data_IF_703419292537
#
_entry.id   IF_703419292537
#
_cell.length_a   1.000
_cell.length_b   1.000
_cell.length_c   1.000
_cell.angle_alpha   90.00
_cell.angle_beta   90.00
_cell.angle_gamma   90.00
#
_symmetry.space_group_name_H-M   'P 1'
#
loop_
_entity.id
_entity.type
_entity.pdbx_description
1 polymer ?
#
# COMPACT_ATOMS: atom_id res chain seq x y z
N UNK A 1 -22.02 10.98 -3.24
CA UNK A 1 -20.94 10.61 -3.19
C UNK A 1 -20.02 11.65 -2.60
N UNK A 2 -19.14 10.93 -1.62
CA UNK A 2 -17.75 11.64 -1.12
C UNK A 2 -16.68 11.10 -1.06
N UNK A 3 -16.19 10.77 -2.01
CA UNK A 3 -14.51 10.92 -1.98
C UNK A 3 -13.91 11.33 -1.28
N UNK A 4 -12.91 10.27 -0.60
CA UNK A 4 -11.85 10.56 0.11
C UNK A 4 -10.87 9.94 -0.55
N UNK A 5 -9.52 10.43 -0.09
CA UNK A 5 -7.94 9.66 -0.40
C UNK A 5 -7.94 9.11 0.87
N UNK A 6 -7.75 7.46 0.40
CA UNK A 6 -6.79 6.85 1.50
C UNK A 6 -5.83 6.69 0.61
N UNK A 7 -4.17 6.39 2.20
CA UNK A 7 -3.27 5.88 1.91
C UNK A 7 -3.28 4.28 1.78
N UNK A 8 -2.85 3.62 0.67
CA UNK A 8 -2.81 2.46 0.81
C UNK A 8 -1.43 2.08 1.21
N UNK A 9 -0.86 0.99 2.24
CA UNK A 9 0.67 0.41 1.76
C UNK A 9 0.47 -1.01 1.06
N UNK A 10 0.87 -1.25 0.56
CA UNK A 10 0.55 -2.42 -0.41
C UNK A 10 2.20 -3.30 -0.72
N UNK A 11 2.28 -4.49 -0.01
CA UNK A 11 3.13 -5.40 0.37
C UNK A 11 3.41 -6.45 -0.82
N UNK A 12 4.08 -6.21 -2.40
CA UNK A 12 3.28 -7.72 -2.97
C UNK A 12 4.91 -8.60 -3.19
N UNK A 13 4.71 -9.77 -3.13
CA UNK A 13 5.66 -10.69 -3.78
C UNK A 13 5.81 -10.85 -5.07
N UNK A 14 7.08 -11.89 -5.10
CA UNK A 14 7.02 -11.79 -6.22
C UNK A 14 6.25 -13.36 -7.00
N UNK A 15 5.45 -14.01 -6.13
CA UNK A 15 4.78 -14.82 -6.74
C UNK A 15 3.47 -14.19 -7.43
N UNK A 16 3.12 -13.16 -7.13
CA UNK A 16 2.22 -12.08 -7.35
C UNK A 16 1.20 -11.94 -6.48
N UNK A 17 1.27 -12.22 -5.05
CA UNK A 17 0.61 -12.60 -4.03
C UNK A 17 1.08 -11.08 -3.57
N UNK A 18 -0.71 -10.10 -3.12
CA UNK A 18 -0.57 -9.01 -2.40
C UNK A 18 -1.43 -8.94 -1.41
N UNK A 19 -0.83 -8.05 -0.63
CA UNK A 19 -1.61 -7.31 1.02
C UNK A 19 -1.86 -6.41 1.26
N UNK A 20 -2.41 -5.59 1.70
CA UNK A 20 -2.86 -3.78 1.65
C UNK A 20 -3.41 -3.79 2.98
N UNK A 21 -2.74 -2.92 3.46
CA UNK A 21 -3.54 -1.58 4.29
C UNK A 21 -3.93 -0.06 4.03
N UNK A 22 -4.83 0.15 4.90
CA UNK A 22 -4.79 1.63 3.94
C UNK A 22 -5.15 2.58 5.33
N UNK A 23 -5.18 3.69 5.01
CA UNK A 23 -4.52 4.55 6.59
C UNK A 23 -5.50 6.32 5.92
N UNK A 24 -6.10 6.37 6.33
CA UNK A 24 -6.65 8.31 6.65
C UNK A 24 -5.39 8.95 6.31
N UNK A 25 -4.44 8.92 6.85
CA UNK A 25 -3.21 10.11 6.02
C UNK A 25 -1.91 9.41 6.00
N UNK A 26 -1.33 10.33 4.89
CA UNK A 26 0.24 9.75 4.26
C UNK A 26 1.09 9.43 4.90
N UNK A 27 1.54 10.22 6.32
CA UNK A 27 2.26 9.76 7.45
C UNK A 27 2.17 8.19 7.99
N UNK A 28 0.60 8.09 8.46
CA UNK A 28 0.81 6.78 8.59
C UNK A 28 1.25 5.80 8.22
N UNK A 29 0.44 5.91 6.69
CA UNK A 29 0.84 5.13 5.39
C UNK A 29 2.52 4.75 5.64
N UNK A 30 3.07 5.99 5.63
CA UNK A 30 4.90 5.89 5.49
C UNK A 30 5.43 4.89 6.84
N UNK A 31 5.14 5.59 8.05
CA UNK A 31 5.18 4.98 9.34
C UNK A 31 5.03 3.01 9.18
N UNK A 32 3.75 2.97 8.89
CA UNK A 32 3.46 1.21 8.43
C UNK A 32 4.47 0.69 7.35
N UNK A 33 4.78 1.63 6.57
CA UNK A 33 5.38 0.61 5.10
C UNK A 33 6.76 1.05 5.41
N UNK A 34 7.38 1.80 6.45
CA UNK A 34 9.24 1.27 7.23
C UNK A 34 9.32 0.25 7.74
N UNK A 35 7.99 -0.12 8.92
CA UNK A 35 8.13 -0.61 9.70
C UNK A 35 7.84 -1.99 9.13
N UNK A 36 7.30 -2.01 7.84
CA UNK A 36 7.08 -3.60 7.09
C UNK A 36 8.91 -3.85 6.13
N UNK A 37 9.19 -2.57 5.60
CA UNK A 37 10.64 -2.47 5.07
C UNK A 37 11.37 -3.18 6.09
N UNK A 38 11.43 -2.98 7.24
CA UNK A 38 12.33 -2.98 8.22
C UNK A 38 12.62 -4.48 8.84
N UNK A 39 10.97 -4.63 8.56
CA UNK A 39 10.38 -6.40 9.22
C UNK A 39 11.06 -7.68 7.61
N UNK A 40 10.97 -6.92 6.74
CA UNK A 40 11.56 -7.35 5.27
C UNK A 40 13.23 -7.67 5.00
N UNK A 41 13.46 -6.93 5.73
CA UNK A 41 15.15 -6.83 5.96
C UNK A 41 15.73 -7.55 6.80
N UNK A 42 14.77 -7.57 7.88
CA UNK A 42 15.60 -8.66 8.92
C UNK A 42 14.69 -10.47 8.74
N UNK A 43 14.03 -10.25 7.82
CA UNK A 43 13.46 -11.60 7.55
C UNK A 43 15.01 -12.51 6.91
N UNK A 44 15.51 -11.48 6.15
CA UNK A 44 16.41 -12.32 4.80
C UNK A 44 15.73 -12.79 3.78
N UNK A 45 14.09 -12.28 3.55
CA UNK A 45 13.77 -12.58 2.39
C UNK A 45 13.57 -11.90 1.18
N UNK A 46 13.56 -12.50 0.20
CA UNK A 46 13.61 -11.61 -1.00
C UNK A 46 12.50 -11.77 -1.86
N UNK A 47 12.15 -11.11 -3.01
CA UNK A 47 11.12 -10.65 -3.90
C UNK A 47 10.04 -10.44 -3.49
N UNK A 48 10.55 -9.54 -2.38
CA UNK A 48 9.31 -8.45 -1.90
C UNK A 48 9.27 -7.13 -2.49
N UNK A 49 8.15 -6.16 -2.88
CA UNK A 49 8.30 -5.06 -3.04
C UNK A 49 6.86 -4.14 -2.51
N UNK A 50 7.07 -2.85 -1.22
CA UNK A 50 6.73 -1.93 -1.00
C UNK A 50 5.98 -0.79 -1.61
N UNK A 51 4.66 -0.78 -1.37
CA UNK A 51 4.55 0.54 -2.58
C UNK A 51 3.62 0.91 -1.28
N UNK A 52 3.20 2.69 -1.76
CA UNK A 52 2.77 3.67 -1.32
C UNK A 52 1.71 3.82 -2.04
N UNK A 53 0.26 3.63 -2.01
CA UNK A 53 -0.95 4.37 -3.06
C UNK A 53 -1.82 4.93 -2.42
N UNK A 54 -2.17 5.71 -3.35
CA UNK A 54 -3.20 7.14 -3.10
C UNK A 54 -4.66 6.60 -3.74
N UNK A 55 -5.48 5.90 -3.01
CA UNK A 55 -6.66 5.07 -3.50
C UNK A 55 -7.81 6.03 -2.98
N UNK A 56 -9.20 6.08 -4.00
CA UNK A 56 -10.14 6.52 -4.07
C UNK A 56 -10.93 5.89 -3.22
N UNK A 57 -11.59 5.99 -2.54
CA UNK A 57 -12.50 5.37 -1.08
C UNK A 57 -13.70 6.79 -1.11
N UNK A 58 -14.87 5.31 -1.27
CA UNK A 58 -16.46 5.76 -1.02
C UNK A 58 -17.16 5.80 -0.09
N UNK A 59 -16.93 6.65 1.04
CA UNK A 59 -17.21 6.49 2.70
C UNK A 59 -18.68 6.41 2.16
N UNK A 60 -19.46 6.51 2.01
CA UNK A 60 -21.19 5.99 1.97
C UNK A 60 -20.89 4.24 1.57
N UNK A 61 -20.60 4.00 0.32
CA UNK A 61 -20.55 2.66 -0.12
C UNK A 61 -19.59 1.67 0.58
N UNK A 62 -18.61 2.42 1.22
CA UNK A 62 -17.30 2.13 1.57
C UNK A 62 -16.70 0.43 1.18
N UNK A 63 -16.45 1.71 -0.20
CA UNK A 63 -15.49 0.44 -0.94
C UNK A 63 -14.07 1.23 -1.98
N UNK A 64 -13.32 1.17 -2.00
CA UNK A 64 -12.40 1.27 -2.93
C UNK A 64 -12.75 1.59 -4.34
N UNK A 65 -12.43 2.38 -4.72
CA UNK A 65 -12.99 2.48 -6.12
C UNK A 65 -11.94 2.49 -7.20
N UNK A 66 -10.09 2.74 -6.65
CA UNK A 66 -9.45 2.02 -7.68
C UNK A 66 -9.04 0.85 -8.22
N UNK A 67 -9.20 0.55 -9.97
CA UNK A 67 -9.46 -0.88 -10.41
C UNK A 67 -8.20 -1.56 -9.64
N UNK A 68 -6.68 -1.21 -9.35
CA UNK A 68 -5.90 -1.16 -8.76
C UNK A 68 -5.52 -0.53 -7.89
N UNK A 69 -4.51 -1.77 -7.25
CA UNK A 69 -3.82 -1.56 -5.40
C UNK A 69 -2.45 -0.82 -5.92
N UNK A 70 -1.85 -1.29 -7.45
CA UNK A 70 -0.86 -0.13 -7.87
C UNK A 70 -1.10 0.19 -9.54
N UNK A 71 -0.45 1.28 -9.26
CA UNK A 71 -0.90 1.89 -10.67
C UNK A 71 -0.34 3.84 -10.89
N UNK A 72 -0.59 3.84 -11.64
CA UNK A 72 -0.23 5.55 -11.35
C UNK A 72 -0.14 6.61 -10.63
N UNK A 73 -0.97 6.31 -9.43
CA UNK A 73 -1.01 6.93 -8.16
C UNK A 73 -0.04 6.04 -7.03
N UNK A 74 0.87 5.41 -7.47
CA UNK A 74 1.80 4.63 -6.72
C UNK A 74 3.37 4.86 -6.74
N UNK A 75 3.37 5.20 -5.32
CA UNK A 75 5.04 5.30 -5.39
C UNK A 75 6.08 3.83 -4.55
N UNK A 76 6.78 3.21 -5.25
CA UNK A 76 7.84 2.57 -5.10
C UNK A 76 8.73 2.85 -3.53
N UNK A 77 8.28 1.87 -2.40
CA UNK A 77 9.11 2.84 -1.55
C UNK A 77 10.21 1.68 -1.66
N UNK A 78 10.24 0.27 -1.58
CA UNK A 78 11.16 -0.62 -1.22
C UNK A 78 11.11 -1.91 -2.18
N UNK A 79 12.34 -2.23 -2.52
CA UNK A 79 12.59 -3.63 -3.57
C UNK A 79 13.45 -4.02 -3.03
N UNK A 80 13.27 -5.90 -3.19
CA UNK A 80 14.52 -6.71 -2.97
C UNK A 80 14.72 -7.97 -3.54
#
# INVERSE_FOLDING_TARGET
MNIKTLYGVVLKSNNGGEKMNSFLTENSALNEAEKLVNLIKSSNKKGFKVYLSKLEYDEYENVILSDSLIGNKTKLIFEN
#
